data_IF_796953187040
#
_entry.id   IF_796953187040
#
_cell.length_a   1.000
_cell.length_b   1.000
_cell.length_c   1.000
_cell.angle_alpha   90.00
_cell.angle_beta   90.00
_cell.angle_gamma   90.00
#
_symmetry.space_group_name_H-M   'P 1'
#
loop_
_entity.id
_entity.type
_entity.pdbx_description
1 polymer ?
#
# COMPACT_ATOMS: atom_id res chain seq x y z
N UNK A 1 -14.83 -19.28 -4.12
CA UNK A 1 -13.48 -17.98 -4.11
C UNK A 1 -13.91 -17.05 -5.31
N UNK A 2 -13.73 -15.87 -4.92
CA UNK A 2 -13.78 -14.79 -6.02
C UNK A 2 -12.41 -14.97 -6.90
N UNK A 3 -12.62 -14.74 -8.23
CA UNK A 3 -11.68 -14.14 -8.96
C UNK A 3 -10.98 -12.87 -8.96
N UNK A 4 -10.08 -12.58 -8.39
CA UNK A 4 -9.96 -11.47 -8.60
C UNK A 4 -9.05 -11.12 -10.29
N UNK A 5 -9.49 -10.43 -10.99
CA UNK A 5 -9.07 -9.85 -12.37
C UNK A 5 -8.80 -8.19 -12.44
N UNK A 6 -8.11 -8.28 -13.66
CA UNK A 6 -7.65 -6.76 -14.40
C UNK A 6 -8.91 -5.49 -14.39
N UNK A 7 -9.96 -6.15 -14.97
CA UNK A 7 -11.08 -5.42 -14.93
C UNK A 7 -11.96 -5.49 -13.79
N UNK A 8 -11.59 -6.35 -12.57
CA UNK A 8 -12.26 -6.01 -11.33
C UNK A 8 -11.95 -5.10 -10.41
N UNK A 9 -10.72 -4.86 -10.54
CA UNK A 9 -9.44 -3.71 -10.05
C UNK A 9 -9.87 -2.40 -10.30
N UNK A 10 -9.88 -2.54 -12.05
CA UNK A 10 -10.23 -1.30 -12.76
C UNK A 10 -11.57 -0.33 -12.69
N UNK A 11 -12.91 -1.59 -12.19
CA UNK A 11 -14.11 -1.31 -12.18
C UNK A 11 -14.43 -0.75 -10.79
N UNK A 12 -13.69 -1.18 -9.64
CA UNK A 12 -13.60 -0.43 -8.41
C UNK A 12 -12.92 0.90 -8.19
N UNK A 13 -11.78 1.12 -9.07
CA UNK A 13 -11.00 2.29 -9.66
C UNK A 13 -11.71 3.36 -10.14
N UNK A 14 -12.74 3.06 -10.96
CA UNK A 14 -13.50 3.53 -12.02
C UNK A 14 -14.74 4.85 -11.13
N UNK A 15 -15.35 3.38 -10.27
CA UNK A 15 -16.16 3.93 -9.53
C UNK A 15 -16.01 4.17 -7.96
N UNK A 16 -14.64 4.36 -7.81
CA UNK A 16 -14.47 5.18 -6.10
C UNK A 16 -14.96 6.29 -6.06
N UNK A 17 -15.44 6.70 -5.20
CA UNK A 17 -15.78 7.59 -4.28
C UNK A 17 -15.24 7.76 -2.52
N UNK A 18 -14.50 8.60 -2.61
CA UNK A 18 -14.17 8.99 -1.45
C UNK A 18 -15.35 9.59 -0.27
N UNK A 19 -15.50 8.79 0.84
CA UNK A 19 -16.12 9.30 1.52
C UNK A 19 -16.11 11.16 2.16
N UNK A 20 -17.08 11.68 2.36
CA UNK A 20 -16.87 12.64 2.78
C UNK A 20 -16.22 13.34 4.41
N UNK A 21 -16.59 12.25 4.98
CA UNK A 21 -16.20 12.46 6.53
C UNK A 21 -14.38 12.23 6.72
N UNK A 22 -13.92 11.66 5.01
CA UNK A 22 -12.63 11.73 5.37
C UNK A 22 -11.95 12.32 4.35
N UNK A 23 -12.04 13.34 3.45
CA UNK A 23 -11.38 14.01 2.41
C UNK A 23 -10.44 14.88 2.85
N UNK A 24 -10.05 15.31 4.47
CA UNK A 24 -9.17 15.97 5.23
C UNK A 24 -8.24 15.21 5.26
N UNK A 25 -8.41 13.78 5.51
CA UNK A 25 -7.54 12.92 6.08
C UNK A 25 -6.77 12.03 4.42
N UNK A 26 -7.51 11.72 3.61
CA UNK A 26 -6.94 11.85 3.05
C UNK A 26 -6.41 12.63 2.18
N UNK A 27 -6.69 14.08 1.86
CA UNK A 27 -5.59 14.84 1.46
C UNK A 27 -4.40 14.68 2.33
N UNK A 28 -4.32 14.42 3.45
CA UNK A 28 -3.15 14.72 4.24
C UNK A 28 -2.30 13.18 3.95
N UNK A 29 -2.62 12.44 3.70
CA UNK A 29 -1.79 11.18 3.49
C UNK A 29 -1.13 11.49 2.03
N UNK A 30 -1.46 12.37 1.26
CA UNK A 30 -1.59 12.73 -0.38
C UNK A 30 -0.41 13.86 0.00
N UNK A 31 -0.41 14.54 0.85
CA UNK A 31 0.19 15.71 0.78
C UNK A 31 1.82 15.14 1.76
N UNK A 32 1.55 14.00 2.85
CA UNK A 32 2.71 13.73 3.03
C UNK A 32 3.33 12.86 2.29
N UNK A 33 3.00 12.11 1.44
CA UNK A 33 3.35 11.19 0.42
C UNK A 33 4.31 12.41 -0.10
N UNK A 34 3.68 12.92 -0.88
CA UNK A 34 4.49 14.12 -2.01
C UNK A 34 5.76 15.09 -0.82
N UNK A 35 5.45 15.23 0.40
CA UNK A 35 6.91 15.64 1.10
C UNK A 35 8.34 14.91 1.27
N UNK A 36 7.92 13.75 1.03
CA UNK A 36 9.17 12.84 1.05
C UNK A 36 9.02 12.25 -0.64
N UNK A 37 8.39 12.76 -1.26
CA UNK A 37 8.96 12.25 -3.08
C UNK A 37 9.90 11.87 -3.42
N UNK A 38 11.24 12.82 -2.93
CA UNK A 38 12.49 13.13 -3.02
C UNK A 38 12.81 11.34 -3.44
N UNK A 39 13.01 11.19 -1.61
CA UNK A 39 13.01 9.74 -1.17
C UNK A 39 12.56 8.57 -1.84
N UNK A 40 11.46 8.87 -2.23
CA UNK A 40 10.76 7.49 -3.00
C UNK A 40 11.62 7.30 -4.23
N UNK A 41 11.81 8.45 -5.08
CA UNK A 41 12.51 8.82 -6.22
C UNK A 41 13.70 8.19 -6.37
N UNK A 42 14.71 8.13 -5.33
CA UNK A 42 15.55 7.79 -4.92
C UNK A 42 15.48 6.14 -5.00
N UNK A 43 14.60 5.76 -4.12
CA UNK A 43 14.01 4.17 -4.18
C UNK A 43 13.75 4.01 -5.33
N UNK A 44 12.85 3.98 -6.28
CA UNK A 44 12.29 3.80 -7.82
C UNK A 44 13.50 4.12 -8.38
N UNK A 45 14.78 5.00 -8.60
CA UNK A 45 15.54 4.82 -9.80
C UNK A 45 16.35 3.38 -9.35
N UNK A 46 16.31 2.91 -8.16
CA UNK A 46 17.24 1.27 -8.33
C UNK A 46 16.31 0.29 -8.32
N UNK A 47 15.01 0.49 -7.99
CA UNK A 47 14.30 -0.79 -7.83
C UNK A 47 12.60 -0.14 -8.82
N UNK A 48 12.73 0.00 -9.69
CA UNK A 48 11.62 0.28 -10.75
C UNK A 48 10.15 0.42 -10.10
N UNK A 49 9.97 0.46 -8.61
CA UNK A 49 8.69 0.21 -8.40
C UNK A 49 8.72 1.87 -8.30
N UNK A 50 7.20 2.73 -8.83
CA UNK A 50 7.38 3.79 -8.83
C UNK A 50 7.15 4.61 -7.70
N UNK A 51 7.47 5.72 -7.10
CA UNK A 51 7.88 6.40 -6.47
C UNK A 51 6.35 6.42 -5.57
N UNK A 52 4.65 6.63 -6.00
CA UNK A 52 3.91 6.80 -5.60
C UNK A 52 3.13 5.43 -4.77
N UNK A 53 3.97 4.47 -5.48
CA UNK A 53 3.02 3.31 -5.04
C UNK A 53 4.30 2.77 -3.90
N UNK A 54 5.56 3.64 -3.54
CA UNK A 54 6.28 2.97 -2.11
C UNK A 54 5.76 4.07 -1.18
N UNK A 55 5.79 5.01 -1.27
CA UNK A 55 4.69 6.10 -0.63
C UNK A 55 3.66 5.72 -0.29
N UNK A 56 3.01 5.20 -1.00
CA UNK A 56 1.89 4.16 -0.19
C UNK A 56 1.83 3.19 0.61
N UNK A 57 3.17 2.61 0.22
CA UNK A 57 3.46 1.30 1.18
C UNK A 57 3.86 1.60 2.43
N UNK A 58 4.82 2.56 2.56
CA UNK A 58 5.35 3.41 3.18
C UNK A 58 4.29 4.37 4.21
N UNK A 59 3.08 4.78 3.86
CA UNK A 59 1.79 5.37 4.52
C UNK A 59 1.34 4.36 5.25
N UNK A 60 0.89 2.85 5.15
CA UNK A 60 0.53 1.65 5.36
C UNK A 60 1.25 1.39 6.27
N UNK A 61 2.18 0.88 5.90
CA UNK A 61 3.78 -0.26 6.99
C UNK A 61 3.74 0.89 8.22
N UNK A 62 4.11 1.58 8.27
CA UNK A 62 4.87 2.77 8.84
C UNK A 62 4.51 4.16 9.69
N UNK A 63 3.07 4.55 8.58
CA UNK A 63 2.90 5.63 8.95
C UNK A 63 4.02 6.92 8.38
N UNK A 64 4.46 6.84 7.74
CA UNK A 64 5.59 7.60 7.06
C UNK A 64 6.86 7.40 7.96
N UNK A 65 6.80 7.05 8.87
CA UNK A 65 8.01 6.44 9.89
C UNK A 65 9.25 6.45 9.12
N UNK A 66 10.46 7.22 8.76
CA UNK A 66 11.20 6.63 8.25
C UNK A 66 12.53 5.62 9.12
N UNK A 67 11.76 5.79 10.28
CA UNK A 67 12.87 4.70 11.67
C UNK A 67 12.35 3.10 11.45
N UNK A 68 11.56 2.90 10.59
CA UNK A 68 11.03 1.97 10.61
C UNK A 68 11.08 1.30 9.05
N UNK A 69 11.27 -0.22 9.01
CA UNK A 69 11.77 -0.94 8.11
C UNK A 69 9.93 -0.79 7.38
N UNK A 70 10.57 -0.87 5.63
CA UNK A 70 9.16 -0.18 4.65
C UNK A 70 8.53 -1.97 5.05
N UNK A 71 8.89 -3.14 4.85
CA UNK A 71 8.24 -4.63 4.74
C UNK A 71 7.36 -5.00 5.92
N UNK A 72 7.52 -4.20 7.18
CA UNK A 72 6.71 -4.91 8.23
C UNK A 72 6.82 -3.62 9.49
N UNK A 73 7.05 -2.44 9.36
CA UNK A 73 6.79 -1.53 10.07
C UNK A 73 7.81 -1.42 11.49
N UNK A 74 8.74 -2.93 11.80
CA UNK A 74 9.60 -2.34 12.59
C UNK A 74 11.01 -1.90 12.87
N UNK A 75 11.56 -1.24 13.70
CA UNK A 75 12.89 -0.83 14.09
C UNK A 75 13.45 -0.39 12.36
N UNK A 76 13.55 0.07 12.12
CA UNK A 76 15.08 -0.04 10.80
C UNK A 76 16.65 -0.65 11.14
N UNK A 77 17.06 0.17 12.46
CA UNK A 77 18.03 0.02 13.08
C UNK A 77 18.47 -1.79 13.99
N UNK A 78 16.86 -2.37 13.63
CA UNK A 78 17.11 -3.50 14.45
C UNK A 78 16.77 -4.75 13.28
N UNK A 79 17.10 -5.73 13.64
CA UNK A 79 16.44 -7.38 13.20
C UNK A 79 15.08 -7.20 13.31
N UNK A 80 14.58 -7.81 11.89
CA UNK A 80 13.08 -7.89 12.04
C UNK A 80 12.69 -9.03 12.56
N UNK A 81 11.79 -9.21 13.40
CA UNK A 81 11.22 -10.40 14.28
C UNK A 81 10.20 -11.08 13.32
N UNK A 82 9.09 -10.10 13.17
CA UNK A 82 8.02 -10.00 12.56
C UNK A 82 8.33 -10.35 10.93
N UNK A 83 7.48 -11.00 10.35
CA UNK A 83 7.31 -11.42 8.88
C UNK A 83 7.63 -10.17 7.96
N UNK A 84 8.35 -9.73 7.01
CA UNK A 84 9.38 -10.72 6.85
C UNK A 84 10.50 -11.23 8.18
N UNK A 85 11.29 -12.08 8.52
CA UNK A 85 11.84 -11.83 9.44
C UNK A 85 13.33 -12.02 9.24
N UNK A 86 14.22 -11.81 9.99
CA UNK A 86 15.62 -11.59 10.10
C UNK A 86 16.19 -10.78 8.61
N UNK A 87 15.41 -9.74 8.64
CA UNK A 87 15.75 -8.45 7.70
C UNK A 87 16.97 -7.50 8.64
N UNK A 88 17.66 -6.79 8.08
CA UNK A 88 18.36 -5.60 8.97
C UNK A 88 19.71 -6.05 9.96
N UNK A 89 19.80 -4.81 10.56
CA UNK A 89 19.45 -3.82 10.95
C UNK A 89 19.99 -3.18 8.99
N UNK A 90 19.29 -2.16 9.06
CA UNK A 90 19.95 -0.98 8.20
C UNK A 90 20.33 0.18 8.31
N UNK A 91 21.74 0.78 7.58
CA UNK A 91 21.95 1.91 7.67
C UNK A 91 21.35 3.11 7.39
N UNK A 92 20.22 3.22 6.35
CA UNK A 92 19.42 3.86 5.45
C UNK A 92 18.12 3.42 5.66
N UNK A 93 17.42 4.23 5.49
CA UNK A 93 15.60 3.93 5.44
C UNK A 93 15.02 3.17 3.69
N UNK A 94 16.09 3.59 2.92
CA UNK A 94 16.37 3.31 0.94
C UNK A 94 16.93 2.03 1.06
N UNK A 95 17.93 1.25 1.95
CA UNK A 95 18.38 0.57 2.09
C UNK A 95 17.08 -0.61 2.64
N UNK A 96 16.45 -0.37 3.40
CA UNK A 96 15.36 -1.20 4.03
C UNK A 96 14.45 -1.18 3.31
N UNK A 97 14.53 -0.30 2.04
CA UNK A 97 12.90 -0.13 1.07
C UNK A 97 13.77 -0.73 0.05
N UNK A 98 14.61 -0.93 -0.46
CA UNK A 98 15.13 -1.81 -1.43
C UNK A 98 15.40 -3.78 -1.14
N UNK A 99 15.38 -3.54 0.09
CA UNK A 99 15.48 -4.70 0.77
C UNK A 99 13.72 -5.64 0.52
N UNK A 100 13.00 -4.66 1.09
CA UNK A 100 11.67 -5.00 1.18
C UNK A 100 11.05 -5.32 -0.18
N UNK A 101 11.81 -4.61 -1.04
CA UNK A 101 10.79 -4.88 -2.44
C UNK A 101 11.44 -5.34 -3.27
N UNK A 102 12.74 -6.08 -3.38
CA UNK A 102 13.60 -6.67 -3.71
C UNK A 102 13.06 -8.06 -3.28
N UNK A 103 12.52 -8.78 -2.24
CA UNK A 103 12.01 -9.84 -1.55
C UNK A 103 11.35 -10.68 -2.60
N UNK A 104 11.22 -11.66 -2.59
CA UNK A 104 10.78 -12.66 -3.90
C UNK A 104 9.58 -12.57 -3.99
N UNK A 105 8.82 -12.88 -2.62
CA UNK A 105 7.26 -12.57 -2.58
C UNK A 105 6.48 -11.36 -3.31
N UNK A 106 7.47 -10.12 -2.90
CA UNK A 106 7.21 -8.86 -3.47
C UNK A 106 7.28 -8.56 -5.03
N UNK A 107 8.30 -9.19 -5.44
CA UNK A 107 9.46 -8.75 -6.73
C UNK A 107 8.52 -10.09 -7.92
N UNK A 108 8.32 -10.80 -7.21
CA UNK A 108 7.40 -11.90 -8.36
C UNK A 108 6.00 -11.26 -8.76
N UNK A 109 5.41 -9.99 -8.11
CA UNK A 109 4.20 -9.74 -8.04
C UNK A 109 4.47 -8.39 -8.77
N UNK A 110 5.57 -7.81 -9.30
CA UNK A 110 5.76 -6.51 -10.15
C UNK A 110 5.24 -6.47 -11.39
N UNK A 111 4.02 -6.04 -11.78
CA UNK A 111 3.68 -5.59 -13.08
C UNK A 111 4.15 -5.69 -14.43
N UNK A 112 4.09 -6.11 -15.50
CA UNK A 112 4.45 -5.47 -16.40
C UNK A 112 4.64 -4.25 -16.83
N UNK A 113 3.73 -3.94 -16.77
CA UNK A 113 2.77 -2.37 -16.62
C UNK A 113 2.53 -1.50 -15.37
N UNK A 114 2.50 -0.99 -15.21
CA UNK A 114 2.68 -0.06 -14.11
C UNK A 114 1.09 0.37 -14.24
N UNK A 115 -0.16 0.09 -15.30
CA UNK A 115 -1.56 0.43 -14.68
C UNK A 115 -2.18 -0.11 -13.50
N UNK A 116 -3.19 1.07 -13.42
CA UNK A 116 -4.10 0.58 -12.59
C UNK A 116 -4.61 -0.84 -11.55
N UNK A 117 -5.04 -1.80 -12.67
CA UNK A 117 -5.07 -3.12 -12.11
C UNK A 117 -3.81 -3.43 -11.66
N UNK A 118 -2.61 -3.38 -12.25
CA UNK A 118 -1.51 -3.48 -11.71
C UNK A 118 -0.38 -2.89 -10.52
N UNK A 119 -1.00 -2.37 -10.21
CA UNK A 119 -0.66 -1.47 -9.09
C UNK A 119 -1.51 -2.03 -7.92
N UNK A 120 -2.72 -2.04 -8.13
CA UNK A 120 -3.64 -2.60 -6.99
C UNK A 120 -3.74 -3.86 -6.74
N UNK A 121 -3.12 -4.70 -8.08
CA UNK A 121 -2.61 -6.63 -7.25
C UNK A 121 -1.32 -6.28 -6.74
N UNK A 122 -0.59 -4.98 -6.97
CA UNK A 122 1.17 -5.68 -6.61
C UNK A 122 0.70 -4.91 -5.17
N UNK A 123 -0.01 -3.86 -4.74
CA UNK A 123 -0.56 -3.48 -3.49
C UNK A 123 -1.07 -4.17 -2.39
N UNK A 124 -2.10 -5.48 -3.36
CA UNK A 124 -2.86 -6.33 -2.64
C UNK A 124 -1.79 -7.51 -2.40
N UNK A 125 -1.44 -7.85 -2.87
CA UNK A 125 -0.09 -9.00 -2.35
C UNK A 125 1.13 -8.62 -1.41
N UNK A 126 1.06 -7.33 -1.40
CA UNK A 126 2.10 -6.71 -0.98
C UNK A 126 1.89 -6.99 0.74
N UNK A 127 0.95 -6.34 1.18
CA UNK A 127 -0.04 -6.54 2.55
C UNK A 127 -0.59 -8.27 2.43
N UNK A 128 -0.87 -8.63 1.48
CA UNK A 128 -0.93 -10.00 1.65
C UNK A 128 -2.71 -10.36 1.10
N UNK A 129 -3.16 -11.58 0.14
CA UNK A 129 -4.70 -11.62 -0.60
C UNK A 129 -5.63 -12.32 0.36
N UNK A 130 -5.25 -12.01 1.68
CA UNK A 130 -6.26 -13.34 2.85
C UNK A 130 -7.97 -12.62 2.69
N UNK A 131 -8.17 -10.93 2.39
CA UNK A 131 -9.18 -10.73 2.02
C UNK A 131 -10.05 -11.50 1.31
N UNK A 132 -9.99 -10.94 -0.27
CA UNK A 132 -10.58 -11.95 -1.40
C UNK A 132 -10.46 -13.57 -1.06
N UNK A 133 -9.35 -14.00 -0.98
CA UNK A 133 -9.01 -15.62 -0.70
C UNK A 133 -10.29 -16.20 0.56
N UNK A 134 -10.29 -14.83 1.30
CA UNK A 134 -11.43 -15.47 2.50
C UNK A 134 -12.77 -15.27 3.40
N UNK A 135 -12.53 -14.23 2.50
CA UNK A 135 -13.65 -13.16 3.10
C UNK A 135 -13.77 -12.49 1.81
N UNK A 136 -15.50 -12.60 1.58
CA UNK A 136 -16.12 -11.98 0.17
C UNK A 136 -16.20 -10.79 0.25
N UNK A 137 -15.13 -9.78 1.09
CA UNK A 137 -14.81 -8.22 0.69
C UNK A 137 -13.53 -7.53 0.02
N UNK A 138 -13.80 -6.13 0.27
CA UNK A 138 -12.36 -5.92 -0.84
C UNK A 138 -11.62 -5.31 0.52
N UNK A 139 -9.99 -5.46 -0.12
CA UNK A 139 -9.00 -5.05 1.02
C UNK A 139 -9.17 -3.66 1.35
N UNK A 140 -9.10 -3.48 2.67
CA UNK A 140 -9.37 -2.22 3.36
C UNK A 140 -8.08 -1.48 3.27
N UNK A 141 -7.06 -2.60 3.12
CA UNK A 141 -5.94 -1.91 2.87
C UNK A 141 -4.90 -0.86 1.48
N UNK A 142 -6.07 -1.65 0.18
CA UNK A 142 -6.64 -0.80 -0.87
C UNK A 142 -7.32 0.20 -0.76
N UNK A 143 -8.88 0.30 -0.17
CA UNK A 143 -9.98 1.13 -0.69
C UNK A 143 -10.09 1.47 0.66
N UNK A 144 -10.27 1.53 1.65
CA UNK A 144 -10.50 2.25 3.12
C UNK A 144 -10.41 3.72 3.06
N UNK A 145 -11.81 4.32 3.14
CA UNK A 145 -12.16 5.95 3.14
C UNK A 145 -12.66 5.96 1.73
N UNK A 146 -12.56 4.64 1.10
CA UNK A 146 -13.99 4.95 0.02
C UNK A 146 -15.44 4.17 -0.01
N UNK A 147 -16.12 4.71 -1.05
CA UNK A 147 -17.45 3.62 -0.95
C UNK A 147 -17.17 2.18 -1.18
N UNK A 148 -15.86 1.80 -1.86
CA UNK A 148 -15.18 0.24 -2.30
C UNK A 148 -15.49 -0.19 -0.93
N UNK A 149 -15.24 0.24 0.05
CA UNK A 149 -15.16 -0.83 1.60
C UNK A 149 -15.91 -0.01 2.44
N UNK A 150 -16.89 -0.79 3.34
CA UNK A 150 -17.60 -0.62 4.65
C UNK A 150 -16.88 -1.14 5.92
N UNK A 151 -16.66 -2.78 5.92
CA UNK A 151 -16.40 -3.12 7.02
C UNK A 151 -15.50 -4.29 6.85
N UNK A 152 -14.75 -5.18 8.07
CA UNK A 152 -13.60 -6.29 8.03
C UNK A 152 -12.84 -5.54 7.75
N UNK A 153 -12.00 -5.85 8.60
CA UNK A 153 -10.64 -6.26 9.04
C UNK A 153 -9.39 -7.25 9.33
N UNK A 154 -8.37 -7.34 9.43
CA UNK A 154 -7.32 -8.42 10.04
C UNK A 154 -6.90 -7.05 11.31
N UNK A 155 -7.08 -7.94 12.02
CA UNK A 155 -6.55 -7.11 13.80
C UNK A 155 -4.95 -7.53 13.96
N UNK A 156 -5.06 -8.72 13.63
CA UNK A 156 -3.43 -9.16 13.48
C UNK A 156 -3.02 -10.51 12.61
N UNK A 157 -2.28 -11.29 12.77
CA UNK A 157 -2.18 -12.39 11.67
C UNK A 157 -3.39 -13.44 11.81
N UNK A 158 -3.86 -13.99 11.20
CA UNK A 158 -4.98 -14.42 10.87
C UNK A 158 -6.46 -14.08 11.70
N UNK A 159 -5.88 -12.82 12.11
CA UNK A 159 -7.28 -12.55 13.08
C UNK A 159 -8.76 -11.72 12.46
N UNK A 160 -9.32 -12.27 11.66
CA UNK A 160 -9.74 -11.19 10.86
C UNK A 160 -11.27 -10.90 11.77
N UNK A 161 -11.71 -10.00 12.04
CA UNK A 161 -12.84 -9.20 12.32
C UNK A 161 -14.21 -8.81 11.58
N UNK A 162 -15.02 -8.70 10.86
CA UNK A 162 -15.97 -8.33 10.15
C UNK A 162 -16.65 -7.40 10.61
N UNK A 163 -17.05 -6.86 11.84
CA UNK A 163 -17.50 -5.92 12.55
C UNK A 163 -16.36 -4.80 12.66
N UNK A 164 -14.95 -4.56 12.56
CA UNK A 164 -14.02 -3.92 12.82
C UNK A 164 -13.46 -2.61 11.60
N UNK A 165 -13.73 -1.82 11.91
CA UNK A 165 -13.42 -0.96 10.49
C UNK A 165 -12.18 0.09 10.25
N UNK A 166 -10.83 -0.32 9.40
CA UNK A 166 -9.81 0.64 9.02
C UNK A 166 -10.11 1.95 9.26
N UNK A 167 -8.96 2.34 10.30
CA UNK A 167 -9.18 3.53 10.44
C UNK A 167 -7.78 4.25 9.73
N UNK A 168 -6.98 3.42 8.77
CA UNK A 168 -5.90 3.84 7.92
C UNK A 168 -6.44 4.24 6.55
N UNK A 169 -6.45 5.09 5.98
CA UNK A 169 -6.50 5.18 4.39
C UNK A 169 -6.06 4.27 3.42
N UNK A 170 -6.79 3.65 2.39
CA UNK A 170 -6.03 2.80 1.41
C UNK A 170 -5.35 3.58 0.52
N UNK A 171 -4.48 2.76 0.16
CA UNK A 171 -3.10 2.82 -1.13
C UNK A 171 -4.27 3.53 -2.32
N UNK A 172 -4.98 2.67 -3.22
CA UNK A 172 -5.48 3.01 -3.76
C UNK A 172 -6.39 4.37 -4.02
N UNK A 173 -7.05 4.67 -2.55
CA UNK A 173 -7.53 5.49 -2.32
C UNK A 173 -6.20 7.09 -2.30
N UNK A 174 -5.22 7.07 -1.70
CA UNK A 174 -4.04 7.72 -1.37
C UNK A 174 -3.54 8.21 -2.99
N UNK A 175 -3.21 7.05 -3.89
CA UNK A 175 -2.83 7.21 -5.10
C UNK A 175 -3.90 8.02 -6.06
N UNK A 176 -5.64 7.76 -5.88
CA UNK A 176 -6.32 8.56 -6.47
C UNK A 176 -6.45 9.94 -6.21
N UNK A 177 -5.98 10.34 -5.15
CA UNK A 177 -6.00 11.78 -4.36
C UNK A 177 -4.95 12.19 -5.28
N UNK A 178 -3.27 11.88 -5.44
CA UNK A 178 -2.39 12.31 -6.19
C UNK A 178 -2.50 12.62 -7.46
N UNK A 179 -3.58 11.96 -8.11
CA UNK A 179 -3.92 11.89 -9.69
C UNK A 179 -4.65 13.09 -9.59
N UNK A 180 -5.78 13.22 -8.63
CA UNK A 180 -6.96 14.15 -8.70
C UNK A 180 -5.99 15.64 -8.22
N UNK A 181 -4.88 15.84 -7.79
CA UNK A 181 -3.78 16.83 -7.08
C UNK A 181 -2.95 16.78 -8.43
N UNK A 182 -2.95 16.26 -9.61
CA UNK A 182 -2.35 16.38 -10.82
C UNK A 182 -1.05 16.05 -10.54
N UNK A 183 -0.19 15.80 -9.13
CA UNK A 183 0.87 15.29 -8.81
C UNK A 183 1.31 14.24 -9.49
N UNK A 184 0.58 12.80 -10.39
CA UNK A 184 0.80 12.08 -10.93
C UNK A 184 -0.36 12.26 -12.05
N UNK A 185 0.17 12.13 -13.46
CA UNK A 185 -0.28 12.23 -14.72
C UNK A 185 -0.97 11.17 -15.35
N UNK A 186 -0.36 9.99 -15.22
CA UNK A 186 -0.76 8.72 -16.17
C UNK A 186 -0.11 7.65 -15.08
N UNK A 187 -0.23 6.66 -15.37
CA UNK A 187 -0.14 5.25 -15.37
C UNK A 187 0.93 4.36 -16.16
#
# INVERSE_FOLDING_TARGET
>A
MRSITPEYYQALWDTMQFLPERVDKIAWYAQKLLRYRERYEEVESECGVPWFVIGAIHALEAGFDFDCYLGNGELLGAVTTQVPKGRGPFDTWEDGAKDALELPPVREHTPAVWNIPGIARYLEEYNGSGYYRYHNINSPYLWSFSNQYQSGKYTSDGCYRASCVSVQCGAMVIIKQLLIDGAINHF
#
